data_IF_189939895097
#
_entry.id   IF_189939895097
#
_cell.length_a   1.000
_cell.length_b   1.000
_cell.length_c   1.000
_cell.angle_alpha   90.00
_cell.angle_beta   90.00
_cell.angle_gamma   90.00
#
_symmetry.space_group_name_H-M   'P 1'
#
loop_
_entity.id
_entity.type
_entity.pdbx_description
1 polymer ?
#
# COMPACT_ATOMS: atom_id res chain seq x y z
N UNK A 1 -19.89 -40.97 10.71
CA UNK A 1 -18.84 -39.70 9.65
C UNK A 1 -18.29 -39.26 9.22
N UNK A 2 -17.67 -39.97 7.86
CA UNK A 2 -15.78 -39.52 7.07
C UNK A 2 -16.29 -38.30 6.91
N UNK A 3 -15.83 -37.18 8.05
CA UNK A 3 -15.01 -36.15 7.35
C UNK A 3 -14.24 -36.23 5.99
N UNK A 4 -14.48 -35.91 5.08
CA UNK A 4 -13.65 -35.45 4.09
C UNK A 4 -13.08 -34.48 4.60
N UNK A 5 -11.93 -34.89 4.06
CA UNK A 5 -10.55 -33.70 3.96
C UNK A 5 -10.82 -32.90 3.45
N UNK A 6 -10.30 -31.72 3.37
CA UNK A 6 -10.96 -30.46 2.40
C UNK A 6 -9.75 -30.72 1.32
N UNK A 7 -10.17 -30.46 -0.09
CA UNK A 7 -9.58 -30.69 -1.21
C UNK A 7 -8.40 -30.21 -1.03
N UNK A 8 -7.31 -29.87 -1.14
CA UNK A 8 -6.12 -28.74 -1.04
C UNK A 8 -6.05 -28.22 -2.42
N UNK A 9 -6.21 -28.98 -3.66
CA UNK A 9 -6.27 -28.33 -5.02
C UNK A 9 -7.22 -27.05 -4.85
N UNK A 10 -8.31 -28.01 -4.49
CA UNK A 10 -9.19 -26.22 -4.66
C UNK A 10 -9.09 -25.17 -3.69
N UNK A 11 -8.69 -25.26 -2.33
CA UNK A 11 -8.08 -24.20 -1.82
C UNK A 11 -6.84 -23.29 -2.76
N UNK A 12 -6.07 -23.62 -3.33
CA UNK A 12 -5.05 -23.12 -4.10
C UNK A 12 -5.37 -22.39 -5.42
N UNK A 13 -6.82 -22.84 -6.06
CA UNK A 13 -7.73 -21.99 -6.66
C UNK A 13 -8.49 -21.16 -6.38
N UNK A 14 -8.81 -20.59 -5.24
CA UNK A 14 -9.31 -19.66 -4.68
C UNK A 14 -8.40 -18.60 -4.82
N UNK A 15 -8.89 -17.33 -4.67
CA UNK A 15 -8.22 -15.48 -4.70
C UNK A 15 -8.10 -15.85 -3.58
N UNK A 16 -6.68 -15.21 -2.90
CA UNK A 16 -6.31 -14.46 -1.25
C UNK A 16 -6.94 -13.98 -0.54
N UNK A 17 -7.52 -12.70 -1.61
CA UNK A 17 -8.67 -11.60 -1.31
C UNK A 17 -9.86 -11.49 -2.23
N UNK A 18 -10.94 -11.47 -2.30
CA UNK A 18 -12.24 -11.09 -2.86
C UNK A 18 -12.61 -10.07 -3.11
N UNK A 19 -12.61 -8.99 -3.77
CA UNK A 19 -13.47 -7.77 -3.05
C UNK A 19 -15.23 -7.91 -4.27
N UNK A 20 -16.02 -7.36 -3.82
CA UNK A 20 -17.49 -7.98 -4.61
C UNK A 20 -18.68 -6.29 -3.87
N UNK A 21 -18.19 -5.53 -4.93
CA UNK A 21 -19.16 -3.80 -4.75
C UNK A 21 -18.88 -3.22 -3.69
N UNK A 22 -17.72 -3.42 -3.05
CA UNK A 22 -17.58 -3.02 -2.39
C UNK A 22 -17.62 -0.94 -2.12
N UNK A 23 -18.34 -1.10 -0.86
CA UNK A 23 -18.87 0.58 -1.28
C UNK A 23 -17.97 1.16 -0.03
N UNK A 24 -17.66 2.57 0.09
CA UNK A 24 -17.11 2.83 1.83
C UNK A 24 -17.74 4.30 1.53
N UNK A 25 -18.42 4.69 2.71
CA UNK A 25 -18.69 6.56 2.82
C UNK A 25 -18.28 6.93 3.93
N UNK A 26 -17.94 8.24 4.28
CA UNK A 26 -17.52 8.69 5.75
C UNK A 26 -18.93 10.23 5.41
N UNK A 27 -19.71 10.04 6.34
CA UNK A 27 -21.28 10.20 6.40
C UNK A 27 -21.71 10.26 5.07
N UNK A 28 -22.39 11.33 4.16
CA UNK A 28 -23.11 11.59 2.95
C UNK A 28 -21.48 11.55 2.14
N UNK A 29 -20.64 11.47 1.98
CA UNK A 29 -19.52 11.34 1.17
C UNK A 29 -19.08 9.97 0.72
N UNK A 30 -19.95 9.38 -0.19
CA UNK A 30 -19.06 7.77 -1.31
C UNK A 30 -17.86 8.21 -1.49
N UNK A 31 -16.65 7.50 -0.95
CA UNK A 31 -15.19 7.94 -1.62
C UNK A 31 -14.92 6.05 -2.40
N UNK A 32 -15.62 4.73 -2.06
CA UNK A 32 -15.33 3.64 -3.21
C UNK A 32 -16.80 3.36 -3.36
N UNK A 33 -16.93 3.02 -4.59
CA UNK A 33 -17.83 3.33 -5.62
C UNK A 33 -18.69 1.79 -6.37
N UNK A 34 -18.55 0.68 -5.56
CA UNK A 34 -18.05 -0.59 -5.76
C UNK A 34 -17.41 -1.30 -6.43
N UNK A 35 -16.20 -1.10 -5.57
CA UNK A 35 -15.30 -1.75 -6.13
C UNK A 35 -15.16 -3.16 -5.80
N UNK A 36 -14.81 -3.80 -7.63
CA UNK A 36 -14.96 -5.50 -7.62
C UNK A 36 -13.53 -5.26 -8.49
N UNK A 37 -12.89 -6.83 -7.54
CA UNK A 37 -11.60 -7.61 -7.82
C UNK A 37 -11.14 -8.82 -7.16
N UNK A 38 -10.10 -9.38 -7.82
CA UNK A 38 -9.57 -10.51 -6.88
C UNK A 38 -8.08 -10.15 -6.98
N UNK A 39 -7.57 -10.93 -5.39
CA UNK A 39 -6.33 -10.93 -5.18
C UNK A 39 -5.58 -12.18 -5.81
N UNK A 40 -4.86 -12.63 -6.58
CA UNK A 40 -4.63 -14.01 -6.24
C UNK A 40 -3.30 -14.10 -5.73
N UNK A 41 -3.11 -15.36 -5.00
CA UNK A 41 -2.07 -16.13 -3.96
C UNK A 41 -1.00 -16.06 -4.26
N UNK A 42 0.27 -15.26 -3.97
CA UNK A 42 1.60 -15.23 -4.02
C UNK A 42 1.79 -14.18 -5.24
N UNK A 43 0.54 -13.59 -5.42
CA UNK A 43 0.71 -12.60 -6.43
C UNK A 43 1.44 -10.94 -5.76
N UNK A 44 1.84 -10.04 -6.71
CA UNK A 44 1.81 -8.38 -5.91
C UNK A 44 0.98 -7.54 -7.00
N UNK A 45 0.18 -7.46 -6.36
CA UNK A 45 -1.01 -6.34 -6.89
C UNK A 45 -1.13 -4.98 -6.23
N UNK A 46 -0.21 -4.43 -7.21
CA UNK A 46 -0.08 -2.84 -7.20
C UNK A 46 -1.35 -2.04 -7.43
N UNK A 47 -2.25 -1.19 -6.11
CA UNK A 47 -2.75 -0.27 -6.45
C UNK A 47 -2.46 1.41 -6.70
N UNK A 48 -2.58 1.84 -7.73
CA UNK A 48 -2.56 3.08 -8.11
C UNK A 48 -3.55 3.89 -8.26
N UNK A 49 -2.98 5.02 -8.55
CA UNK A 49 -4.40 6.30 -8.36
C UNK A 49 -3.72 7.69 -7.95
N UNK A 50 -4.29 8.74 -8.45
CA UNK A 50 -3.88 10.09 -8.10
C UNK A 50 -4.29 9.99 -6.35
N UNK A 51 -4.16 11.39 -5.93
CA UNK A 51 -4.23 11.55 -4.33
C UNK A 51 -5.92 11.56 -4.60
N UNK A 52 -6.25 11.26 -3.29
CA UNK A 52 -7.72 11.30 -3.33
C UNK A 52 -8.76 10.10 -4.06
N UNK A 53 -8.08 9.54 -4.98
CA UNK A 53 -8.72 8.77 -5.57
C UNK A 53 -9.45 7.05 -4.77
N UNK A 54 -9.29 7.38 -3.20
CA UNK A 54 -9.84 6.23 -2.58
C UNK A 54 -8.67 5.17 -1.62
N UNK A 55 -7.85 5.20 -2.49
CA UNK A 55 -6.78 4.09 -2.15
C UNK A 55 -6.50 3.78 -1.06
N UNK A 56 -6.00 4.80 -0.17
CA UNK A 56 -5.52 4.77 1.55
C UNK A 56 -7.28 4.13 2.19
N UNK A 57 -7.82 4.48 1.61
CA UNK A 57 -9.43 3.86 2.01
C UNK A 57 -9.66 2.47 1.77
N UNK A 58 -9.35 2.53 0.75
CA UNK A 58 -9.33 0.75 0.15
C UNK A 58 -8.90 0.09 1.36
N UNK A 59 -7.16 0.26 1.33
CA UNK A 59 -6.38 -0.40 2.28
C UNK A 59 -6.85 -0.37 3.27
N UNK A 60 -7.35 0.07 4.49
CA UNK A 60 -7.87 -0.05 5.46
C UNK A 60 -8.82 -0.71 5.70
N UNK A 61 -9.89 -0.74 4.82
CA UNK A 61 -10.75 -1.13 4.53
C UNK A 61 -10.31 -2.83 4.50
N UNK A 62 -9.34 -3.08 3.84
CA UNK A 62 -8.71 -4.82 3.04
C UNK A 62 -8.26 -5.13 4.48
N UNK A 63 -7.46 -4.33 5.65
CA UNK A 63 -6.87 -4.95 6.58
C UNK A 63 -7.83 -4.55 8.12
N UNK A 64 -9.15 -4.51 7.78
CA UNK A 64 -9.99 -4.51 8.59
C UNK A 64 -10.27 -3.12 9.90
N UNK A 65 -9.55 -1.95 9.35
CA UNK A 65 -9.38 -0.82 10.32
C UNK A 65 -10.59 0.07 9.94
N UNK A 66 -11.24 -0.17 8.60
CA UNK A 66 -12.44 0.42 8.22
C UNK A 66 -13.39 -0.40 7.99
N UNK A 67 -14.50 -0.33 8.21
CA UNK A 67 -15.58 -1.10 8.20
C UNK A 67 -16.49 -0.59 6.41
N UNK A 68 -16.87 -1.25 5.15
CA UNK A 68 -17.87 -0.91 4.32
C UNK A 68 -18.97 -0.56 4.87
N UNK A 69 -19.33 0.36 3.92
CA UNK A 69 -20.92 0.83 3.95
C UNK A 69 -22.12 0.21 3.46
N UNK A 70 -21.30 -0.49 2.36
CA UNK A 70 -21.83 -1.96 1.89
C UNK A 70 -21.19 -3.15 1.06
N UNK A 71 -21.56 -4.11 0.18
CA UNK A 71 -20.78 -5.18 -0.46
C UNK A 71 -19.69 -5.86 0.27
N UNK A 72 -18.67 -6.78 0.14
CA UNK A 72 -18.15 -7.72 0.55
C UNK A 72 -16.63 -7.42 0.60
N UNK A 73 -15.85 -8.14 1.35
CA UNK A 73 -14.19 -8.58 1.42
C UNK A 73 -14.39 -9.81 1.64
N UNK A 74 -13.60 -10.66 1.07
CA UNK A 74 -13.45 -12.17 1.56
C UNK A 74 -12.02 -12.64 1.24
N UNK A 75 -11.78 -12.84 2.49
CA UNK A 75 -10.02 -13.16 2.78
C UNK A 75 -10.09 -14.95 3.32
N UNK A 76 -9.42 -14.97 2.29
CA UNK A 76 -8.77 -17.00 2.55
C UNK A 76 -10.21 -17.55 2.19
N UNK A 77 -11.21 -17.24 1.30
CA UNK A 77 -12.72 -17.40 1.51
C UNK A 77 -13.52 -17.43 2.82
N UNK A 78 -13.08 -16.66 3.79
CA UNK A 78 -13.73 -15.85 4.91
C UNK A 78 -14.35 -14.46 4.86
N UNK A 79 -15.74 -14.46 4.59
CA UNK A 79 -16.49 -12.79 4.29
C UNK A 79 -16.45 -11.92 5.85
N UNK A 80 -15.55 -11.43 6.11
CA UNK A 80 -15.39 -10.17 7.21
C UNK A 80 -16.46 -9.59 7.33
N UNK A 81 -17.47 -9.49 6.65
CA UNK A 81 -19.33 -9.14 7.11
C UNK A 81 -19.24 -9.78 7.92
N UNK A 82 -19.47 -11.04 7.96
CA UNK A 82 -20.17 -12.19 8.96
C UNK A 82 -19.43 -13.00 9.73
N UNK A 83 -18.07 -12.82 10.03
CA UNK A 83 -17.21 -13.94 10.98
C UNK A 83 -17.04 -12.83 12.08
N UNK A 84 -16.88 -13.97 13.52
CA UNK A 84 -16.65 -13.55 14.51
C UNK A 84 -15.67 -12.66 15.00
N UNK A 85 -15.61 -11.77 15.95
CA UNK A 85 -14.12 -11.06 16.50
C UNK A 85 -12.88 -12.23 16.64
N UNK A 86 -13.30 -12.95 17.08
CA UNK A 86 -12.03 -13.95 16.82
C UNK A 86 -11.45 -14.49 15.81
N UNK A 87 -12.64 -14.74 15.01
CA UNK A 87 -11.91 -15.18 13.77
C UNK A 87 -11.57 -14.19 12.84
N UNK A 88 -11.80 -12.55 13.32
CA UNK A 88 -11.30 -11.44 13.15
C UNK A 88 -9.91 -11.16 13.19
N UNK A 89 -9.46 -11.58 14.50
CA UNK A 89 -7.97 -11.50 15.25
C UNK A 89 -7.21 -12.54 14.77
N UNK A 90 -7.56 -13.44 14.38
CA UNK A 90 -6.95 -14.70 13.68
C UNK A 90 -6.63 -14.34 12.05
N UNK A 91 -7.66 -13.68 11.41
CA UNK A 91 -7.18 -13.07 10.15
C UNK A 91 -5.74 -11.69 10.24
N UNK A 92 -6.52 -11.02 11.00
CA UNK A 92 -5.47 -9.91 11.41
C UNK A 92 -3.59 -10.10 11.72
N UNK A 93 -4.33 -11.57 12.28
CA UNK A 93 -2.33 -12.14 12.98
C UNK A 93 -1.66 -12.54 11.36
N UNK A 94 -2.82 -12.65 10.48
CA UNK A 94 -2.29 -13.70 9.01
C UNK A 94 -1.87 -12.17 8.13
N UNK A 95 -1.61 -10.76 8.26
CA UNK A 95 -1.92 -9.79 7.77
C UNK A 95 -0.84 -9.08 8.36
N UNK A 96 0.49 -8.85 7.21
CA UNK A 96 1.17 -7.53 7.89
C UNK A 96 1.40 -6.34 7.42
N UNK A 97 1.37 -5.12 7.89
CA UNK A 97 1.05 -3.90 7.52
C UNK A 97 1.94 -3.16 7.65
N UNK A 98 3.20 -2.51 6.72
CA UNK A 98 3.50 -1.73 6.40
C UNK A 98 2.91 0.08 5.96
N UNK A 99 2.94 1.17 7.09
CA UNK A 99 2.43 2.15 6.62
C UNK A 99 3.61 3.23 6.28
N UNK A 100 3.00 3.99 5.69
CA UNK A 100 3.48 5.25 5.03
C UNK A 100 4.85 6.20 5.72
N UNK A 101 4.59 6.17 7.18
CA UNK A 101 5.03 7.01 8.15
C UNK A 101 5.71 6.05 8.73
N UNK A 102 5.99 4.96 8.40
CA UNK A 102 6.41 3.80 8.89
C UNK A 102 5.89 3.36 10.12
N UNK A 103 5.12 4.40 11.09
CA UNK A 103 4.51 3.98 12.46
C UNK A 103 5.06 3.23 13.45
N UNK A 104 6.80 3.78 13.65
CA UNK A 104 7.04 3.45 14.21
C UNK A 104 7.40 4.29 15.75
N UNK A 105 6.99 3.33 16.77
CA UNK A 105 7.17 3.87 18.05
C UNK A 105 8.51 4.79 18.71
N UNK A 106 8.43 6.20 18.55
CA UNK A 106 9.67 6.75 18.70
C UNK A 106 9.95 6.55 20.23
N UNK A 107 9.60 6.54 21.21
CA UNK A 107 9.94 5.58 22.54
C UNK A 107 10.79 4.33 22.49
N UNK A 108 10.04 3.62 21.89
CA UNK A 108 10.97 2.16 21.72
C UNK A 108 12.13 2.48 20.91
N UNK A 109 12.61 1.20 20.97
CA UNK A 109 14.24 0.62 20.56
C UNK A 109 13.46 0.30 18.81
N UNK A 110 14.32 -0.26 17.63
CA UNK A 110 13.78 -0.79 16.67
C UNK A 110 13.83 -2.52 17.16
N UNK A 111 14.20 -2.88 18.04
CA UNK A 111 13.92 -3.90 18.44
C UNK A 111 12.55 -4.18 18.95
N UNK A 112 12.55 -3.47 20.15
CA UNK A 112 11.38 -3.15 20.58
C UNK A 112 9.77 -3.22 19.78
N UNK A 113 9.83 -2.26 18.96
CA UNK A 113 9.07 -2.08 17.98
C UNK A 113 8.69 -3.68 17.27
N UNK A 114 10.02 -4.09 16.35
CA UNK A 114 9.51 -5.10 15.97
C UNK A 114 8.95 -6.22 17.04
N UNK A 115 9.54 -6.47 17.88
CA UNK A 115 8.75 -7.62 18.73
C UNK A 115 7.46 -7.19 19.64
N UNK A 116 6.79 -5.99 19.61
CA UNK A 116 5.97 -6.15 19.91
C UNK A 116 4.69 -6.77 19.27
N UNK A 117 4.48 -7.28 17.89
CA UNK A 117 3.46 -7.71 17.69
C UNK A 117 3.73 -8.96 18.48
N UNK A 118 4.49 -9.47 18.54
CA UNK A 118 4.52 -11.09 19.27
C UNK A 118 4.68 -10.68 20.73
N UNK A 119 4.59 -10.04 21.09
CA UNK A 119 4.65 -9.61 23.02
C UNK A 119 3.09 -9.46 23.17
N UNK A 120 2.47 -8.94 21.97
CA UNK A 120 0.92 -8.55 22.34
C UNK A 120 0.01 -9.79 21.94
N UNK A 121 0.84 -10.88 20.92
CA UNK A 121 -0.47 -12.00 20.01
C UNK A 121 0.08 -13.40 20.46
N UNK A 122 1.11 -13.05 21.89
CA UNK A 122 1.71 -14.38 21.54
C UNK A 122 1.99 -14.96 23.10
N UNK A 123 2.11 -16.42 23.18
CA UNK A 123 2.70 -16.49 24.48
C UNK A 123 4.67 -16.99 24.49
N UNK A 124 4.96 -16.39 23.58
CA UNK A 124 6.61 -16.80 23.43
C UNK A 124 7.55 -15.82 24.46
N UNK A 125 8.59 -16.99 25.17
CA UNK A 125 9.29 -16.76 26.13
C UNK A 125 10.05 -15.47 25.13
N UNK A 126 10.80 -14.85 26.14
CA UNK A 126 11.28 -13.57 25.41
C UNK A 126 12.60 -14.12 24.90
N UNK A 127 13.27 -14.39 25.16
CA UNK A 127 14.73 -15.08 24.49
C UNK A 127 14.06 -15.79 22.60
N UNK A 128 12.98 -16.28 22.77
CA UNK A 128 12.76 -17.03 21.51
C UNK A 128 11.89 -15.61 20.79
N UNK A 129 11.27 -14.38 21.32
CA UNK A 129 11.35 -13.36 20.96
C UNK A 129 12.70 -12.62 20.34
N UNK A 130 13.53 -12.18 20.66
CA UNK A 130 14.71 -11.84 20.79
C UNK A 130 15.28 -12.61 19.60
N UNK A 131 15.52 -13.82 19.44
CA UNK A 131 15.85 -14.64 17.79
C UNK A 131 15.18 -13.92 16.70
N UNK A 132 13.45 -14.00 17.21
CA UNK A 132 12.62 -13.59 15.98
C UNK A 132 12.95 -12.39 15.63
N UNK A 133 12.96 -11.71 16.35
CA UNK A 133 13.48 -10.15 15.96
C UNK A 133 14.34 -9.81 15.05
N UNK A 134 15.60 -10.40 15.52
CA UNK A 134 17.03 -10.36 15.01
C UNK A 134 17.01 -11.31 13.61
N UNK A 135 16.30 -12.09 13.40
CA UNK A 135 16.70 -12.98 12.12
C UNK A 135 15.16 -11.95 11.21
N UNK A 136 14.35 -11.32 11.61
CA UNK A 136 13.38 -10.23 11.14
C UNK A 136 14.31 -9.06 10.31
N UNK A 137 15.12 -8.41 11.36
CA UNK A 137 15.81 -7.33 11.22
C UNK A 137 17.04 -7.63 10.27
N UNK A 138 17.34 -8.99 10.09
CA UNK A 138 18.66 -9.32 9.38
C UNK A 138 17.98 -9.17 8.11
N UNK A 139 16.59 -10.32 7.57
CA UNK A 139 15.84 -10.10 6.18
C UNK A 139 15.39 -8.62 5.52
N UNK A 140 15.40 -7.94 6.59
CA UNK A 140 15.49 -6.31 5.76
C UNK A 140 17.02 -5.79 5.98
N UNK A 141 17.76 -6.59 6.15
CA UNK A 141 19.27 -5.36 6.15
C UNK A 141 19.54 -4.68 7.03
N UNK A 142 19.14 -5.13 8.49
CA UNK A 142 18.97 -4.09 9.70
C UNK A 142 19.97 -4.61 10.71
N UNK A 143 20.32 -5.84 10.30
CA UNK A 143 21.41 -6.37 11.54
C UNK A 143 22.06 -6.03 12.38
N UNK A 144 22.24 -5.66 13.77
CA UNK A 144 22.90 -4.89 14.73
C UNK A 144 22.02 -3.43 14.91
N UNK A 145 20.58 -3.19 14.27
CA UNK A 145 20.33 -2.17 14.50
C UNK A 145 19.24 -2.42 15.83
N UNK A 146 18.90 -3.57 16.32
CA UNK A 146 18.13 -4.17 17.41
C UNK A 146 18.18 -2.85 18.51
N UNK A 147 19.29 -2.02 19.15
CA UNK A 147 19.21 -1.18 20.32
C UNK A 147 18.58 0.08 19.56
N UNK A 148 18.71 0.65 18.52
CA UNK A 148 18.91 1.80 18.06
C UNK A 148 17.59 2.41 18.18
N UNK A 149 17.12 4.08 18.26
CA UNK A 149 16.01 4.29 18.15
C UNK A 149 15.67 5.00 16.75
N UNK A 150 13.87 4.95 16.42
CA UNK A 150 13.95 5.19 15.34
C UNK A 150 14.36 6.50 14.87
N UNK A 151 14.34 7.54 15.78
CA UNK A 151 14.79 8.61 15.55
C UNK A 151 16.21 8.96 15.25
N UNK A 152 17.29 7.69 15.62
CA UNK A 152 18.80 7.28 15.10
C UNK A 152 18.85 6.88 13.68
N UNK A 153 17.81 6.19 12.84
CA UNK A 153 17.99 5.64 11.45
C UNK A 153 17.63 6.57 10.62
N UNK A 154 18.35 6.35 9.36
CA UNK A 154 17.93 6.82 8.40
C UNK A 154 16.00 6.59 7.66
N UNK A 155 15.49 7.64 6.96
CA UNK A 155 14.38 7.13 6.36
C UNK A 155 13.83 5.87 5.45
N UNK A 156 15.13 5.42 4.59
CA UNK A 156 15.10 4.25 4.40
C UNK A 156 15.28 3.01 5.56
N UNK A 157 16.25 3.54 6.73
CA UNK A 157 15.89 2.17 7.59
C UNK A 157 14.69 2.26 8.56
N UNK A 158 14.20 3.35 8.17
CA UNK A 158 12.93 3.17 9.17
C UNK A 158 11.78 2.31 8.02
N UNK A 159 12.04 2.45 7.42
CA UNK A 159 11.15 2.19 6.28
C UNK A 159 11.29 0.43 6.45
N UNK A 160 12.36 0.10 6.24
CA UNK A 160 12.77 -1.36 6.45
C UNK A 160 12.76 -2.09 7.57
N UNK A 161 12.76 -0.97 8.92
CA UNK A 161 11.75 -1.15 10.44
C UNK A 161 11.03 -1.67 10.48
N UNK A 162 10.15 -0.80 9.63
CA UNK A 162 8.70 -1.29 9.72
C UNK A 162 8.30 -2.16 8.85
N UNK A 163 9.15 -2.62 7.71
CA UNK A 163 8.75 -3.79 7.09
C UNK A 163 8.86 -5.38 8.03
N UNK A 164 10.44 -5.16 8.76
CA UNK A 164 10.32 -6.39 9.59
C UNK A 164 9.11 -6.37 10.97
N UNK A 165 9.00 -5.00 11.41
CA UNK A 165 7.41 -5.35 12.45
C UNK A 165 6.43 -6.03 11.38
N UNK A 166 5.97 -5.60 10.67
CA UNK A 166 5.00 -6.04 9.63
C UNK A 166 5.31 -7.53 9.66
N UNK A 167 6.02 -8.04 9.31
CA UNK A 167 6.28 -9.71 8.79
C UNK A 167 6.72 -10.45 10.13
N UNK A 168 6.70 -9.93 11.57
CA UNK A 168 7.47 -10.43 12.69
C UNK A 168 6.06 -11.39 13.19
N UNK A 169 5.71 -11.70 12.64
CA UNK A 169 4.30 -12.64 12.99
C UNK A 169 4.04 -14.00 11.52
N UNK A 170 5.14 -13.92 10.30
CA UNK A 170 4.93 -14.65 9.12
C UNK A 170 3.37 -14.63 8.79
N UNK A 171 3.01 -13.07 8.17
CA UNK A 171 1.83 -12.95 7.38
C UNK A 171 2.17 -13.68 6.65
N UNK A 172 0.81 -14.20 5.78
CA UNK A 172 0.53 -14.22 4.57
C UNK A 172 0.16 -13.41 3.43
N UNK A 173 -0.34 -12.36 3.83
CA UNK A 173 -0.65 -11.01 3.21
C UNK A 173 -0.07 -10.16 3.78
N UNK A 174 1.15 -9.11 3.01
CA UNK A 174 1.64 -7.86 3.63
C UNK A 174 1.40 -6.74 2.37
N UNK A 175 0.56 -5.67 3.34
CA UNK A 175 0.44 -4.71 2.90
C UNK A 175 1.37 -3.46 2.73
N UNK A 176 1.21 -2.76 2.01
CA UNK A 176 2.17 -1.50 1.83
C UNK A 176 1.36 -0.17 1.34
N UNK A 177 1.37 0.85 2.58
CA UNK A 177 0.96 2.18 2.01
C UNK A 177 2.17 3.44 1.83
N UNK A 178 2.84 3.19 0.60
CA UNK A 178 3.37 4.35 -0.15
C UNK A 178 4.93 3.75 0.33
N UNK A 179 5.22 2.55 0.32
CA UNK A 179 6.65 2.09 0.53
C UNK A 179 7.90 3.41 0.27
N UNK A 180 7.71 3.76 -0.79
CA UNK A 180 9.26 4.47 -1.49
C UNK A 180 8.84 5.97 -1.00
N UNK A 181 7.78 6.64 -0.73
CA UNK A 181 7.35 7.76 -0.47
C UNK A 181 8.43 8.39 0.39
N UNK A 182 8.70 9.88 0.05
CA UNK A 182 9.37 10.45 0.77
C UNK A 182 10.94 10.02 0.24
N UNK A 183 11.57 9.07 -0.19
CA UNK A 183 12.98 9.26 -0.24
C UNK A 183 13.64 9.07 -1.17
N UNK A 184 15.14 9.55 -1.32
CA UNK A 184 16.06 9.37 -2.80
C UNK A 184 15.52 8.21 -3.69
N UNK A 185 15.97 8.19 -5.27
CA UNK A 185 15.32 7.31 -6.30
C UNK A 185 16.33 5.81 -5.37
N UNK A 186 17.34 6.26 -4.95
CA UNK A 186 18.51 5.07 -5.11
C UNK A 186 17.86 4.24 -4.09
N UNK A 187 17.36 5.16 -2.74
CA UNK A 187 16.61 4.22 -1.53
C UNK A 187 15.28 3.67 -1.65
N UNK A 188 14.46 4.16 -2.80
CA UNK A 188 13.23 3.83 -2.98
C UNK A 188 13.69 2.19 -3.61
N UNK A 189 14.68 2.42 -4.79
CA UNK A 189 14.39 1.27 -5.25
C UNK A 189 15.46 -0.10 -4.71
N UNK A 190 15.88 0.51 -3.14
CA UNK A 190 16.40 -0.72 -2.33
C UNK A 190 14.93 -1.21 -1.58
N UNK A 191 14.12 -0.47 -1.30
CA UNK A 191 12.77 -0.88 -0.77
C UNK A 191 12.00 -2.34 -2.10
N UNK A 192 11.77 -1.33 -3.05
CA UNK A 192 11.29 -2.08 -4.15
C UNK A 192 12.06 -3.47 -4.48
N UNK A 193 13.15 -3.39 -4.43
CA UNK A 193 14.36 -4.99 -4.43
C UNK A 193 13.95 -5.60 -2.87
N UNK A 194 13.83 -4.67 -1.83
CA UNK A 194 13.51 -6.23 -1.37
C UNK A 194 11.53 -6.45 -0.99
N UNK A 195 11.09 -5.90 -1.29
CA UNK A 195 9.38 -6.31 -1.64
C UNK A 195 9.78 -7.36 -2.67
N UNK A 196 10.70 -7.41 -3.88
CA UNK A 196 10.76 -8.76 -4.42
C UNK A 196 11.61 -9.61 -3.89
N UNK A 197 12.18 -9.46 -3.24
CA UNK A 197 13.32 -10.73 -2.41
C UNK A 197 12.21 -11.14 -1.15
N UNK A 198 11.02 -10.76 -0.57
CA UNK A 198 10.53 -10.95 0.15
C UNK A 198 9.48 -12.06 -0.43
N UNK A 199 8.73 -11.39 -1.51
CA UNK A 199 8.12 -12.31 -2.38
C UNK A 199 8.49 -13.63 -3.03
N UNK A 200 9.86 -13.68 -3.25
CA UNK A 200 10.30 -15.15 -3.63
C UNK A 200 10.69 -15.55 -2.93
N UNK A 201 11.06 -15.10 -1.52
CA UNK A 201 11.55 -16.30 -0.08
C UNK A 201 10.05 -16.72 0.51
N UNK A 202 8.87 -16.05 0.22
CA UNK A 202 8.10 -16.76 1.34
C UNK A 202 7.15 -16.94 0.54
N UNK A 203 6.97 -16.41 -0.73
CA UNK A 203 5.89 -16.63 -1.76
C UNK A 203 4.66 -16.04 -0.78
N UNK A 204 4.49 -15.09 -0.28
CA UNK A 204 3.26 -14.29 0.28
C UNK A 204 2.40 -13.47 -1.17
N UNK A 205 1.57 -12.98 -0.67
CA UNK A 205 0.62 -11.99 -1.11
C UNK A 205 0.85 -10.98 -0.97
N UNK A 206 1.05 -9.98 -1.91
CA UNK A 206 1.63 -8.22 -1.23
C UNK A 206 0.77 -7.54 -1.80
N UNK A 207 0.12 -6.71 -1.42
CA UNK A 207 -0.35 -5.48 -1.84
C UNK A 207 0.13 -4.28 -1.66
N UNK A 208 0.67 -3.38 -2.64
CA UNK A 208 1.37 -1.93 -2.92
C UNK A 208 0.26 -1.26 -3.07
N UNK A 209 0.03 -0.02 -1.85
CA UNK A 209 -0.72 1.52 -2.65
C UNK A 209 0.62 1.92 -2.96
N UNK A 210 0.44 2.69 -3.86
CA UNK A 210 1.63 3.74 -4.50
C UNK A 210 1.11 4.15 -5.81
N UNK A 211 1.63 5.44 -6.22
CA UNK A 211 1.59 6.33 -7.08
C UNK A 211 2.79 6.25 -7.93
N UNK A 212 4.06 5.84 -7.36
CA UNK A 212 4.99 5.69 -8.15
C UNK A 212 4.90 4.59 -9.33
N UNK A 213 4.94 5.13 -10.47
CA UNK A 213 4.91 4.17 -11.63
C UNK A 213 5.87 3.75 -11.61
N UNK A 214 7.89 3.87 -11.25
CA UNK A 214 8.43 3.18 -11.66
C UNK A 214 8.79 2.30 -11.05
N UNK A 215 8.44 2.03 -9.54
CA UNK A 215 8.26 0.83 -8.88
C UNK A 215 7.54 0.11 -9.15
N UNK A 216 6.22 0.42 -9.46
CA UNK A 216 4.81 -0.55 -9.95
C UNK A 216 5.30 -0.98 -10.99
N UNK A 217 5.81 -0.42 -12.20
CA UNK A 217 6.00 -1.49 -13.34
C UNK A 217 7.59 -2.38 -12.77
N UNK A 218 8.63 -2.49 -11.48
CA UNK A 218 9.20 -3.10 -11.41
C UNK A 218 8.32 -4.42 -10.39
N UNK A 219 7.54 -3.76 -9.50
CA UNK A 219 7.10 -5.04 -8.39
C UNK A 219 5.96 -5.87 -8.92
N UNK A 220 4.84 -5.36 -9.45
CA UNK A 220 3.38 -5.22 -9.76
C UNK A 220 3.78 -6.96 -10.83
N UNK A 221 3.06 -8.22 -9.93
CA UNK A 221 2.28 -8.70 -11.37
C UNK A 221 1.36 -8.09 -12.00
N UNK A 222 0.25 -7.39 -11.38
CA UNK A 222 -1.17 -7.07 -11.77
C UNK A 222 -1.24 -5.57 -11.21
N UNK A 223 -1.65 -4.77 -11.38
CA UNK A 223 -2.10 -3.63 -11.08
C UNK A 223 -3.47 -3.20 -11.36
N UNK A 224 -3.90 -2.43 -10.64
CA UNK A 224 -5.21 -1.62 -10.43
C UNK A 224 -5.22 -0.19 -10.64
N UNK A 225 -5.75 0.28 -11.18
CA UNK A 225 -5.47 1.81 -11.57
C UNK A 225 -7.19 1.84 -10.74
N UNK A 226 -7.06 2.81 -9.83
CA UNK A 226 -8.36 4.19 -8.84
C UNK A 226 -8.26 5.12 -8.99
N UNK A 227 -9.48 5.47 -9.87
CA UNK A 227 -9.84 7.10 -9.76
C UNK A 227 -11.21 7.43 -9.79
N UNK A 228 -11.20 8.08 -8.84
CA UNK A 228 -12.60 8.49 -8.18
C UNK A 228 -13.20 8.31 -7.76
N UNK A 229 -12.61 6.90 -6.69
CA UNK A 229 -13.34 5.61 -6.00
C UNK A 229 -13.93 4.58 -6.97
N UNK A 230 -13.30 4.51 -8.50
CA UNK A 230 -13.70 3.62 -8.82
C UNK A 230 -12.67 2.97 -9.79
N UNK A 231 -12.59 1.16 -9.66
CA UNK A 231 -11.55 0.98 -10.55
C UNK A 231 -11.72 1.53 -11.94
N UNK A 232 -10.76 1.73 -12.78
CA UNK A 232 -10.84 1.96 -14.39
C UNK A 232 -10.26 1.08 -14.98
N UNK A 233 -9.13 0.74 -14.36
CA UNK A 233 -8.36 -0.93 -15.55
C UNK A 233 -7.93 -1.66 -14.71
N UNK A 234 -7.73 -2.41 -14.91
CA UNK A 234 -6.49 -3.96 -13.96
C UNK A 234 -6.04 -5.08 -14.78
N UNK A 235 -4.96 -4.98 -14.77
CA UNK A 235 -4.60 -6.06 -15.54
C UNK A 235 -2.96 -6.38 -15.48
N UNK A 236 -2.24 -7.09 -16.15
CA UNK A 236 -0.55 -7.08 -15.98
C UNK A 236 0.01 -5.86 -16.37
N UNK A 237 1.11 -5.84 -16.04
CA UNK A 237 2.08 -4.57 -16.19
C UNK A 237 2.26 -4.54 -17.62
N UNK A 238 2.04 -5.63 -19.00
CA UNK A 238 2.19 -5.46 -20.55
C UNK A 238 0.79 -4.67 -20.68
N UNK A 239 0.09 -5.52 -19.99
CA UNK A 239 -1.56 -4.56 -20.56
C UNK A 239 -2.19 -3.59 -20.43
N UNK A 240 -1.37 -3.32 -18.92
CA UNK A 240 -1.42 -1.54 -18.44
C UNK A 240 -0.73 -0.73 -19.28
N UNK A 241 0.72 -1.17 -19.59
CA UNK A 241 1.80 -0.22 -20.50
C UNK A 241 0.50 0.18 -21.94
N UNK A 242 0.04 -1.40 -22.61
CA UNK A 242 -0.67 -0.93 -24.39
C UNK A 242 -2.01 -0.98 -24.15
N UNK A 243 -2.75 -0.28 -22.71
CA UNK A 243 -3.96 0.48 -22.69
C UNK A 243 -3.87 1.66 -23.53
N UNK A 244 -5.08 1.41 -24.43
CA UNK A 244 -5.67 2.70 -25.19
C UNK A 244 -6.43 3.45 -24.88
N UNK A 245 -7.44 3.15 -23.60
CA UNK A 245 -8.26 3.46 -22.20
C UNK A 245 -7.67 5.32 -22.34
N UNK A 246 -8.55 5.91 -22.55
CA UNK A 246 -7.77 7.58 -22.25
C UNK A 246 -7.37 7.83 -21.08
N UNK A 247 -8.16 7.37 -19.98
CA UNK A 247 -7.53 7.57 -18.57
C UNK A 247 -6.88 6.88 -18.16
N UNK A 248 -6.22 5.82 -18.32
CA UNK A 248 -5.23 4.99 -18.13
C UNK A 248 -3.71 5.58 -18.56
N UNK A 249 -4.04 5.75 -20.43
CA UNK A 249 -3.01 6.96 -20.81
C UNK A 249 -2.61 8.22 -20.32
N UNK A 250 -3.60 9.06 -19.74
CA UNK A 250 -3.24 10.30 -18.83
C UNK A 250 -2.83 9.84 -17.84
N UNK A 251 -3.26 9.27 -16.54
CA UNK A 251 -1.82 8.74 -15.75
C UNK A 251 -1.01 8.11 -15.82
N UNK A 252 -0.81 7.04 -16.91
CA UNK A 252 0.63 6.55 -16.92
C UNK A 252 1.33 7.28 -17.57
N UNK A 253 1.12 8.31 -18.94
CA UNK A 253 1.62 9.39 -19.52
C UNK A 253 1.97 10.88 -18.43
N UNK A 254 1.25 10.91 -16.90
CA UNK A 254 1.50 12.01 -16.59
C UNK A 254 1.17 13.13 -17.29
N UNK A 255 -0.25 13.01 -17.56
CA UNK A 255 -0.84 14.23 -18.79
C UNK A 255 -1.61 15.02 -17.15
N UNK A 256 -1.38 16.49 -17.32
CA UNK A 256 -2.26 17.16 -16.20
C UNK A 256 -3.79 16.93 -16.75
N UNK A 257 -4.61 17.52 -15.59
CA UNK A 257 -5.94 17.58 -15.61
C UNK A 257 -6.42 18.74 -16.51
N UNK A 258 -7.14 18.68 -17.24
CA UNK A 258 -7.50 20.06 -18.25
C UNK A 258 -8.13 21.30 -17.75
N UNK A 259 -8.62 21.22 -16.48
CA UNK A 259 -8.58 22.09 -15.43
C UNK A 259 -7.71 22.91 -14.58
N UNK A 260 -7.04 21.89 -14.11
CA UNK A 260 -5.36 22.44 -13.70
C UNK A 260 -4.86 23.06 -14.55
N UNK A 261 -4.70 22.60 -15.84
CA UNK A 261 -3.73 23.06 -17.27
C UNK A 261 -4.85 24.95 -17.55
N UNK A 262 -6.05 24.51 -17.38
CA UNK A 262 -6.96 25.95 -17.94
C UNK A 262 -6.37 27.55 -16.35
N UNK A 263 -6.55 26.33 -15.19
CA UNK A 263 -6.06 27.19 -14.05
C UNK A 263 -4.42 27.87 -13.85
N UNK A 264 -3.45 27.19 -14.36
CA UNK A 264 -1.87 27.45 -15.38
C UNK A 264 -2.00 29.13 -16.19
N UNK A 265 -3.23 28.32 -17.24
CA UNK A 265 -2.91 29.28 -18.56
C UNK A 265 -3.23 30.91 -18.16
N UNK A 266 -5.07 30.58 -16.98
CA UNK A 266 -5.17 32.17 -16.69
C UNK A 266 -3.84 32.42 -15.35
N UNK A 267 -3.47 32.02 -14.89
CA UNK A 267 -2.84 32.40 -13.56
C UNK A 267 -1.43 32.81 -14.51
N UNK A 268 -0.58 32.13 -15.55
CA UNK A 268 0.32 33.22 -16.56
C UNK A 268 -0.02 34.48 -17.19
N UNK A 269 -1.44 33.97 -17.43
CA UNK A 269 -2.06 35.57 -18.46
C UNK A 269 -2.24 36.54 -17.34
N UNK A 270 -2.49 36.19 -15.89
CA UNK A 270 -2.67 37.38 -15.22
C UNK A 270 -0.96 37.83 -14.29
N UNK A 271 -0.39 36.64 -14.51
CA UNK A 271 1.19 37.41 -14.24
C UNK A 271 2.07 38.40 -15.86
N UNK A 272 1.20 37.52 -16.74
CA UNK A 272 2.21 38.94 -18.54
C UNK A 272 1.57 40.05 -18.09
N UNK A 273 -0.21 39.92 -17.88
CA UNK A 273 -0.29 41.23 -17.56
C UNK A 273 0.20 42.61 -16.63
N UNK A 274 0.33 42.00 -15.81
CA UNK A 274 0.76 42.43 -14.50
C UNK A 274 2.76 43.19 -15.16
N UNK A 275 3.03 42.02 -16.18
CA UNK A 275 4.66 42.98 -16.19
C UNK A 275 4.54 43.76 -17.39
N UNK A 276 3.27 43.69 -17.97
CA UNK A 276 3.10 45.17 -19.32
C UNK A 276 2.82 45.97 -18.60
N UNK A 277 1.64 46.47 -17.50
CA UNK A 277 1.62 47.48 -16.56
C UNK A 277 2.86 47.84 -16.07
N UNK A 278 3.93 47.05 -15.52
CA UNK A 278 5.01 47.93 -15.02
C UNK A 278 5.82 48.25 -15.52
N UNK A 279 5.90 47.76 -17.37
CA UNK A 279 6.94 48.15 -18.00
C UNK A 279 6.37 49.50 -18.68
N UNK A 280 4.98 49.63 -18.70
CA UNK A 280 4.28 51.04 -18.96
C UNK A 280 4.87 52.47 -17.96
N UNK A 281 4.49 51.71 -16.79
CA UNK A 281 4.61 52.95 -15.31
C UNK A 281 6.45 53.31 -15.70
N UNK A 282 7.36 52.50 -16.17
CA UNK A 282 8.56 52.83 -15.88
C UNK A 282 9.10 53.74 -17.62
N UNK A 283 8.19 53.71 -18.12
CA UNK A 283 8.32 54.60 -19.56
C UNK A 283 7.73 55.53 -18.96
N UNK A 284 6.51 56.47 -18.14
CA UNK A 284 6.41 57.28 -17.83
C UNK A 284 6.66 57.88 -17.24
N UNK A 285 8.01 57.61 -16.19
CA UNK A 285 8.70 58.09 -15.35
C UNK A 285 10.48 58.46 -15.83
N UNK A 286 10.53 57.97 -17.03
CA UNK A 286 12.18 58.53 -17.58
C UNK A 286 11.62 59.71 -19.08
#
# INVERSE_FOLDING_TARGET
>A
MVTTAPNLDALDSQPMISLRNLRVSYGAREILHGITFDVQRGETLVILGGSGSGKSTLLRTLVGLEKPTSGEIWIKGKNLATISPEEMDDIRKKLGMSFQGSALFGSMTVGENVALPLREHTKLEESTIEIMVRLKLEQVGLEGFEYYRPSELSGGMKKRAAVARAMVMDPEILFFDEPSAGLDPIIAAGIDQLILELKQAFKMTIIVVTHELASAYLIADRMVLIDKGNVVAMGSTTEMRSSTQPRVRQFLDRVAEPEVARELDYLQMLTEDRRVDRNAAKRERA
#
